data_IF_748742658369
#
_entry.id   IF_748742658369
#
_cell.length_a   1.000
_cell.length_b   1.000
_cell.length_c   1.000
_cell.angle_alpha   90.00
_cell.angle_beta   90.00
_cell.angle_gamma   90.00
#
_symmetry.space_group_name_H-M   'P 1'
#
loop_
_entity.id
_entity.type
_entity.pdbx_description
1 polymer ?
#
# COMPACT_ATOMS: atom_id res chain seq x y z
N UNK A 1 10.72 15.72 -2.28
CA UNK A 1 10.72 16.53 -2.34
C UNK A 1 10.51 17.65 -1.15
N UNK A 2 11.33 17.90 -0.18
CA UNK A 2 10.87 19.00 1.03
C UNK A 2 10.13 20.38 0.01
N UNK A 3 9.59 20.75 1.32
CA UNK A 3 8.79 22.00 0.71
C UNK A 3 10.03 23.45 1.28
N UNK A 4 9.65 24.20 0.89
CA UNK A 4 10.45 25.27 1.68
C UNK A 4 9.84 25.85 2.43
N UNK A 5 10.33 26.51 3.44
CA UNK A 5 9.51 26.99 4.62
C UNK A 5 9.03 27.92 4.23
N UNK A 6 8.98 29.09 3.47
CA UNK A 6 7.97 29.90 2.69
C UNK A 6 6.82 29.77 2.24
N UNK A 7 6.85 28.13 1.57
CA UNK A 7 5.77 27.95 0.92
C UNK A 7 4.75 27.08 2.30
N UNK A 8 5.42 26.22 3.07
CA UNK A 8 4.79 25.76 4.46
C UNK A 8 4.03 26.85 4.98
N UNK A 9 4.55 27.83 5.19
CA UNK A 9 3.61 29.29 5.92
C UNK A 9 3.01 29.68 5.21
N UNK A 10 2.75 29.91 3.77
CA UNK A 10 1.97 30.19 2.99
C UNK A 10 0.55 29.07 2.78
N UNK A 11 0.92 27.80 2.75
CA UNK A 11 -0.30 26.72 3.12
C UNK A 11 -1.16 27.27 4.10
N UNK A 12 -0.49 27.28 5.14
CA UNK A 12 -1.14 27.97 6.52
C UNK A 12 -2.12 28.84 6.38
N UNK A 13 -1.90 29.84 5.38
CA UNK A 13 -2.82 30.77 5.02
C UNK A 13 -3.40 30.62 4.41
N UNK A 14 -3.84 29.67 2.99
CA UNK A 14 -4.39 29.93 1.73
C UNK A 14 -5.57 28.50 2.20
N UNK A 15 -4.99 27.67 2.83
CA UNK A 15 -5.81 26.66 3.08
C UNK A 15 -7.25 27.11 3.34
N UNK A 16 -7.92 26.52 2.44
CA UNK A 16 -9.66 27.44 2.71
C UNK A 16 -10.24 26.10 3.19
N UNK A 17 -10.17 25.83 4.68
CA UNK A 17 -11.14 24.64 5.61
C UNK A 17 -11.48 26.12 6.28
N UNK A 18 -13.31 26.23 6.30
CA UNK A 18 -13.82 26.88 7.33
C UNK A 18 -14.51 26.06 8.50
N UNK A 19 -13.20 26.00 8.91
CA UNK A 19 -13.99 24.97 10.00
C UNK A 19 -14.59 25.47 11.35
N UNK A 20 -15.57 26.54 10.86
CA UNK A 20 -16.45 26.27 11.88
C UNK A 20 -17.76 25.17 11.27
N UNK A 21 -18.32 25.00 12.69
CA UNK A 21 -19.02 23.62 12.89
C UNK A 21 -18.95 22.23 12.17
N UNK A 22 -17.15 21.84 11.98
CA UNK A 22 -17.03 20.44 11.17
C UNK A 22 -17.79 19.38 12.19
N UNK A 23 -18.13 18.55 11.33
CA UNK A 23 -18.74 17.27 12.46
C UNK A 23 -17.53 16.38 12.59
N UNK A 24 -17.35 15.58 13.47
CA UNK A 24 -16.10 14.54 13.92
C UNK A 24 -15.84 13.69 12.57
N UNK A 25 -16.82 13.51 11.67
CA UNK A 25 -16.86 12.47 10.05
C UNK A 25 -16.00 13.73 9.16
N UNK A 26 -16.18 15.01 9.11
CA UNK A 26 -15.79 15.59 8.42
C UNK A 26 -14.21 15.50 8.41
N UNK A 27 -13.91 16.41 10.12
CA UNK A 27 -12.85 16.38 10.57
C UNK A 27 -11.37 15.41 10.13
N UNK A 28 -12.17 13.73 10.16
CA UNK A 28 -11.61 12.35 10.22
C UNK A 28 -11.28 12.71 8.55
N UNK A 29 -12.21 12.72 7.77
CA UNK A 29 -12.13 12.83 6.25
C UNK A 29 -10.85 13.45 5.89
N UNK A 30 -11.11 15.05 6.15
CA UNK A 30 -10.39 16.25 5.92
C UNK A 30 -8.85 15.92 6.67
N UNK A 31 -8.53 15.52 7.76
CA UNK A 31 -7.22 14.98 8.34
C UNK A 31 -6.88 13.82 7.17
N UNK A 32 -7.80 12.75 6.97
CA UNK A 32 -7.30 11.81 6.01
C UNK A 32 -6.50 12.58 4.92
N UNK A 33 -7.19 13.27 4.23
CA UNK A 33 -7.08 14.28 2.98
C UNK A 33 -5.70 15.04 3.33
N UNK A 34 -5.68 15.53 4.20
CA UNK A 34 -4.22 16.39 4.31
C UNK A 34 -2.95 15.17 4.49
N UNK A 35 -3.17 14.45 5.39
CA UNK A 35 -2.11 13.07 5.50
C UNK A 35 -1.42 12.59 4.31
N UNK A 36 -2.77 12.28 3.14
CA UNK A 36 -2.62 11.61 2.11
C UNK A 36 -2.14 12.81 1.04
N UNK A 37 -2.80 13.93 1.12
CA UNK A 37 -2.16 14.71 -0.34
C UNK A 37 -0.89 15.93 -0.10
N UNK A 38 -0.79 16.01 1.73
CA UNK A 38 0.12 17.03 1.79
C UNK A 38 1.45 16.77 1.75
N UNK A 39 2.88 16.89 1.73
CA UNK A 39 4.04 16.44 1.74
C UNK A 39 4.55 16.05 3.31
N UNK A 40 5.18 14.91 3.39
CA UNK A 40 5.88 14.66 4.82
C UNK A 40 6.48 15.62 5.55
N UNK A 41 7.01 16.51 5.34
CA UNK A 41 7.63 17.65 5.95
C UNK A 41 6.51 18.61 6.80
N UNK A 42 5.18 18.78 5.85
CA UNK A 42 3.86 19.28 6.80
C UNK A 42 3.66 18.44 7.73
N UNK A 43 2.49 17.14 6.99
CA UNK A 43 1.62 16.53 7.53
C UNK A 43 2.36 14.75 8.00
N UNK A 44 3.58 14.68 8.56
CA UNK A 44 4.40 13.70 9.16
C UNK A 44 3.36 12.44 9.39
N UNK A 45 3.47 11.47 8.61
CA UNK A 45 2.38 10.41 9.26
C UNK A 45 2.66 9.69 10.43
N UNK A 46 3.74 10.01 10.88
CA UNK A 46 3.62 9.53 12.78
C UNK A 46 2.71 10.20 14.01
N UNK A 47 1.90 11.59 13.41
CA UNK A 47 1.02 12.19 13.50
C UNK A 47 -0.37 11.75 12.97
N UNK A 48 -0.65 11.02 12.25
CA UNK A 48 -1.98 10.51 11.45
C UNK A 48 -2.48 9.78 12.42
N UNK A 49 -2.06 8.53 13.35
CA UNK A 49 -3.53 7.89 14.56
C UNK A 49 -3.35 8.72 15.70
N UNK A 50 -1.96 9.60 16.57
CA UNK A 50 -2.68 10.39 17.05
C UNK A 50 -3.79 11.52 16.50
N UNK A 51 -3.93 12.45 15.68
CA UNK A 51 -4.76 13.20 15.17
C UNK A 51 -6.17 12.53 15.02
N UNK A 52 -6.18 11.45 14.44
CA UNK A 52 -7.66 10.82 14.37
C UNK A 52 -8.11 10.13 15.77
N UNK A 53 -7.19 10.27 16.60
CA UNK A 53 -7.76 10.07 17.83
C UNK A 53 -8.03 10.95 19.00
N UNK A 54 -7.87 12.41 18.26
CA UNK A 54 -8.05 13.67 19.22
C UNK A 54 -9.54 13.80 19.07
N UNK A 55 -10.53 13.39 18.03
CA UNK A 55 -11.59 14.08 17.68
C UNK A 55 -12.86 12.97 18.83
N UNK A 56 -12.74 11.75 19.09
CA UNK A 56 -13.12 10.86 20.00
C UNK A 56 -13.33 11.07 21.20
N UNK A 57 -14.09 11.08 21.90
CA UNK A 57 -13.92 10.91 23.36
C UNK A 57 -14.17 9.99 23.65
N UNK A 58 -13.14 9.62 24.50
CA UNK A 58 -13.18 8.23 25.19
C UNK A 58 -14.66 7.19 25.84
N UNK A 59 -15.30 6.75 25.10
CA UNK A 59 -16.31 6.05 25.34
C UNK A 59 -16.21 5.53 26.76
N UNK A 60 -17.28 6.05 27.89
CA UNK A 60 -17.85 5.85 29.15
C UNK A 60 -17.70 4.24 29.57
N UNK A 61 -17.91 3.32 29.12
CA UNK A 61 -18.21 2.05 28.50
C UNK A 61 -17.57 0.79 27.78
N UNK A 62 -17.17 0.20 28.48
CA UNK A 62 -15.76 -0.76 27.71
C UNK A 62 -17.17 -1.66 27.14
N UNK A 63 -18.02 -1.88 27.12
CA UNK A 63 -19.08 -2.64 25.89
C UNK A 63 -19.34 -2.17 24.42
N UNK A 64 -18.86 -0.65 24.05
CA UNK A 64 -19.47 0.07 23.27
C UNK A 64 -18.31 0.15 22.27
N UNK A 65 -18.61 -0.64 20.93
CA UNK A 65 -17.61 -0.38 20.10
C UNK A 65 -17.34 1.14 19.98
N UNK A 66 -15.83 1.71 19.02
CA UNK A 66 -15.20 2.59 19.50
C UNK A 66 -15.90 3.22 18.47
N UNK A 67 -16.41 4.39 18.65
CA UNK A 67 -17.28 5.25 17.88
C UNK A 67 -16.28 5.54 15.92
N UNK A 68 -14.98 5.99 16.63
CA UNK A 68 -14.32 5.56 15.21
C UNK A 68 -13.92 4.59 14.25
N UNK A 69 -14.49 3.22 14.56
CA UNK A 69 -14.84 2.49 13.77
C UNK A 69 -15.82 2.41 12.67
N UNK A 70 -16.81 3.53 12.76
CA UNK A 70 -17.36 4.03 11.73
C UNK A 70 -17.47 4.52 10.85
N UNK A 71 -16.57 6.03 10.90
CA UNK A 71 -15.88 6.79 10.48
C UNK A 71 -14.32 6.12 9.65
N UNK A 72 -13.89 5.23 9.82
CA UNK A 72 -12.88 4.80 9.17
C UNK A 72 -13.19 3.38 8.24
N UNK A 73 -14.15 3.11 8.66
CA UNK A 73 -15.43 2.08 7.22
C UNK A 73 -15.13 2.75 5.98
N UNK A 74 -15.56 4.20 5.68
CA UNK A 74 -15.71 4.84 5.03
C UNK A 74 -14.56 5.28 4.12
N UNK A 75 -13.10 5.10 5.21
CA UNK A 75 -11.86 5.77 4.11
C UNK A 75 -10.76 4.17 4.15
N UNK A 76 -11.20 3.69 4.71
CA UNK A 76 -10.84 1.78 3.94
C UNK A 76 -10.82 1.85 3.21
N UNK A 77 -10.10 1.84 2.09
CA UNK A 77 -9.92 1.18 0.69
C UNK A 77 -9.45 -0.06 0.68
N UNK A 78 -10.11 -0.98 -0.32
CA UNK A 78 -8.82 -2.41 -1.00
C UNK A 78 -7.51 -2.26 -1.82
N UNK A 79 -6.70 -2.75 -1.42
CA UNK A 79 -5.31 -2.42 -2.59
C UNK A 79 -5.78 -2.88 -4.13
N UNK A 80 -6.45 -3.06 -4.52
CA UNK A 80 -7.26 -3.12 -5.84
C UNK A 80 -7.89 -1.84 -5.99
N UNK A 81 -8.91 -1.30 -4.82
CA UNK A 81 -9.34 -0.04 -5.53
C UNK A 81 -8.16 1.33 -5.10
N UNK A 82 -7.15 1.51 -4.27
CA UNK A 82 -6.12 2.41 -3.90
C UNK A 82 -5.58 2.25 -5.42
N UNK A 83 -5.35 1.05 -6.36
CA UNK A 83 -4.62 0.77 -7.22
C UNK A 83 -6.10 1.51 -9.03
N UNK A 84 -6.53 1.09 -8.36
CA UNK A 84 -8.00 1.72 -9.74
C UNK A 84 -8.31 2.89 -9.79
N UNK A 85 -7.90 3.79 -8.24
CA UNK A 85 -7.74 5.22 -8.01
C UNK A 85 -6.50 5.99 -8.79
N UNK A 86 -5.51 5.39 -8.76
CA UNK A 86 -4.15 6.24 -8.49
C UNK A 86 -4.08 5.54 -10.54
N UNK A 87 -4.27 4.44 -11.38
CA UNK A 87 -3.68 4.08 -11.94
C UNK A 87 -5.35 4.34 -13.74
N UNK A 88 -6.44 4.69 -13.26
CA UNK A 88 -7.75 5.11 -13.86
C UNK A 88 -8.01 5.96 -13.18
N UNK A 89 -8.81 6.37 -11.95
CA UNK A 89 -9.30 7.86 -11.92
C UNK A 89 -8.91 8.99 -11.96
N UNK A 90 -7.82 9.01 -11.28
CA UNK A 90 -6.93 10.20 -10.81
C UNK A 90 -6.41 10.84 -12.54
N UNK A 91 -5.67 9.46 -13.08
CA UNK A 91 -5.11 10.28 -14.32
C UNK A 91 -6.42 10.65 -15.45
N UNK A 92 -7.87 10.35 -15.09
CA UNK A 92 -8.61 10.83 -15.89
C UNK A 92 -9.38 11.80 -15.56
N UNK A 93 -9.10 12.08 -14.32
CA UNK A 93 -9.79 13.47 -13.42
C UNK A 93 -8.57 14.88 -13.95
N UNK A 94 -7.29 14.48 -13.93
CA UNK A 94 -6.40 15.01 -14.38
C UNK A 94 -6.33 15.61 -15.95
N UNK A 95 -6.79 14.68 -16.50
CA UNK A 95 -6.42 14.71 -18.38
C UNK A 95 -7.65 15.34 -18.82
N UNK A 96 -9.05 15.63 -17.87
CA UNK A 96 -10.36 16.30 -18.44
C UNK A 96 -10.44 17.78 -17.56
N UNK A 97 -9.18 17.74 -16.22
CA UNK A 97 -9.34 19.66 -16.02
C UNK A 97 -9.97 19.63 -14.55
N UNK A 98 -10.14 18.18 -13.85
CA UNK A 98 -11.36 18.49 -12.86
C UNK A 98 -12.37 17.41 -13.14
N UNK A 99 -13.12 16.88 -12.07
CA UNK A 99 -13.84 15.94 -12.05
C UNK A 99 -15.01 17.09 -11.03
N UNK A 100 -16.26 15.91 -10.28
CA UNK A 100 -17.56 16.78 -9.53
C UNK A 100 -16.99 17.46 -8.07
N UNK A 101 -15.66 18.86 -8.07
CA UNK A 101 -15.39 19.15 -6.80
C UNK A 101 -15.36 18.52 -5.75
N UNK A 102 -15.01 17.67 -5.47
CA UNK A 102 -14.95 16.24 -4.40
C UNK A 102 -13.94 17.12 -3.28
N UNK A 103 -13.98 17.32 -1.78
CA UNK A 103 -12.95 17.65 -1.24
C UNK A 103 -11.55 16.93 -1.31
N UNK A 104 -11.63 15.27 -1.47
CA UNK A 104 -10.64 14.88 -2.06
C UNK A 104 -9.56 15.73 -3.34
N UNK A 105 -10.41 15.60 -4.19
CA UNK A 105 -9.94 16.57 -5.72
C UNK A 105 -9.58 17.58 -5.48
N UNK A 106 -10.27 18.46 -4.37
CA UNK A 106 -9.73 19.73 -4.54
C UNK A 106 -8.00 19.70 -3.63
N UNK A 107 -8.27 18.97 -2.69
CA UNK A 107 -7.00 18.83 -1.97
C UNK A 107 -5.69 18.49 -2.66
N UNK A 108 -5.86 17.52 -3.75
CA UNK A 108 -4.93 16.98 -4.88
C UNK A 108 -4.71 18.12 -6.19
N UNK A 109 -5.76 18.64 -6.35
CA UNK A 109 -5.20 19.72 -7.40
C UNK A 109 -4.37 20.78 -6.36
N UNK A 110 -4.60 21.00 -5.04
CA UNK A 110 -3.79 21.98 -4.03
C UNK A 110 -2.49 21.78 -4.20
N UNK A 111 -2.04 20.08 -3.45
CA UNK A 111 -1.00 19.03 -3.81
C UNK A 111 -0.25 19.38 -5.30
N UNK A 112 -0.87 18.93 -6.15
CA UNK A 112 -0.50 19.14 -7.63
C UNK A 112 0.26 20.31 -8.18
N UNK A 113 -0.26 21.64 -7.75
CA UNK A 113 0.04 22.88 -7.95
C UNK A 113 0.98 23.68 -7.14
N UNK A 114 0.94 23.26 -6.66
CA UNK A 114 2.34 23.19 -5.09
C UNK A 114 3.31 22.71 -5.21
N UNK A 115 3.24 21.89 -5.81
CA UNK A 115 4.65 20.56 -6.26
C UNK A 115 5.52 21.04 -6.89
N UNK A 116 6.40 21.65 -6.24
CA UNK A 116 7.60 22.48 -7.51
C UNK A 116 8.67 21.14 -8.04
N UNK A 117 8.57 21.61 -9.61
CA UNK A 117 9.77 20.79 -10.46
C UNK A 117 10.74 21.36 -9.96
N UNK A 118 12.03 20.38 -10.38
CA UNK A 118 13.19 20.84 -9.88
C UNK A 118 13.79 21.93 -11.38
N UNK A 119 13.17 21.86 -12.45
CA UNK A 119 13.48 22.72 -13.63
C UNK A 119 12.88 23.84 -13.43
N UNK A 120 12.05 24.26 -12.37
CA UNK A 120 11.09 25.76 -12.54
C UNK A 120 10.15 25.92 -14.15
N UNK A 121 10.09 24.83 -14.27
CA UNK A 121 8.86 24.57 -15.73
C UNK A 121 7.34 24.64 -15.19
N UNK A 122 7.08 25.90 -15.78
CA UNK A 122 5.71 26.49 -15.81
C UNK A 122 4.37 25.75 -15.38
N UNK A 123 4.67 24.48 -15.51
CA UNK A 123 3.12 23.41 -15.63
C UNK A 123 4.06 22.20 -15.53
N UNK A 124 4.23 21.25 -14.47
CA UNK A 124 5.50 20.15 -14.32
C UNK A 124 4.39 19.28 -14.89
N UNK A 125 3.22 19.43 -14.46
CA UNK A 125 1.63 18.10 -14.36
C UNK A 125 1.49 18.02 -15.82
N UNK A 126 2.03 18.82 -16.82
CA UNK A 126 1.93 18.16 -18.55
C UNK A 126 2.91 17.86 -19.26
N UNK A 127 3.92 16.73 -18.07
CA UNK A 127 5.43 15.90 -18.43
C UNK A 127 4.84 14.80 -18.02
N UNK A 128 4.58 14.07 -18.95
CA UNK A 128 3.11 12.42 -18.60
C UNK A 128 4.64 11.47 -17.14
N UNK A 129 5.83 11.99 -17.94
CA UNK A 129 6.86 11.31 -16.94
C UNK A 129 6.78 11.61 -15.66
N UNK A 130 6.43 13.06 -15.33
CA UNK A 130 6.77 13.77 -14.06
C UNK A 130 5.35 13.13 -13.12
N UNK A 131 3.85 13.08 -14.06
CA UNK A 131 2.73 13.00 -13.56
C UNK A 131 2.81 11.71 -13.11
N UNK A 132 3.22 10.75 -14.00
CA UNK A 132 3.51 9.09 -13.54
C UNK A 132 4.53 9.06 -12.03
N UNK A 133 5.54 9.60 -12.09
CA UNK A 133 6.19 9.58 -11.16
C UNK A 133 5.76 10.30 -9.77
N UNK A 134 4.70 11.32 -9.66
CA UNK A 134 4.04 11.72 -8.91
C UNK A 134 2.88 10.98 -8.67
N UNK A 135 1.78 9.87 -9.44
CA UNK A 135 0.68 8.99 -8.72
C UNK A 135 1.91 8.52 -8.15
N UNK A 136 2.79 7.71 -8.47
CA UNK A 136 3.60 6.52 -7.86
C UNK A 136 3.49 6.77 -6.75
N UNK A 137 4.20 7.83 -6.26
CA UNK A 137 4.30 8.60 -4.51
C UNK A 137 3.25 8.74 -4.06
N UNK A 138 2.48 9.23 -5.08
CA UNK A 138 1.02 9.28 -4.30
C UNK A 138 0.15 8.58 -3.61
N UNK A 139 0.74 6.57 -5.02
CA UNK A 139 -0.36 5.57 -4.59
C UNK A 139 0.68 4.85 -3.14
N UNK A 140 2.42 5.27 -3.31
CA UNK A 140 2.67 4.39 -2.28
C UNK A 140 2.31 5.51 -0.66
N UNK A 141 1.93 6.57 -1.04
CA UNK A 141 1.38 7.04 0.20
C UNK A 141 -0.22 6.88 0.61
N UNK A 142 -0.73 6.39 -0.31
CA UNK A 142 -1.99 5.92 0.50
C UNK A 142 -1.75 4.56 0.75
N UNK A 143 -0.75 4.00 0.65
CA UNK A 143 -0.67 2.43 0.85
C UNK A 143 -0.14 2.51 2.07
N UNK A 144 0.89 3.52 2.51
CA UNK A 144 1.21 3.58 4.04
C UNK A 144 -0.06 4.00 4.81
N UNK A 145 -0.78 5.09 4.36
CA UNK A 145 -2.10 5.25 5.04
C UNK A 145 -2.42 4.27 5.50
N UNK A 146 -3.35 3.61 4.35
CA UNK A 146 -4.13 2.71 4.59
C UNK A 146 -3.89 1.53 5.47
N UNK A 147 -2.47 1.20 5.71
CA UNK A 147 -2.19 -0.15 6.16
C UNK A 147 -2.41 0.86 7.76
N UNK A 148 -1.68 2.14 7.94
CA UNK A 148 -1.81 2.28 9.35
C UNK A 148 -3.41 2.64 10.04
N UNK A 149 -4.82 3.06 8.95
CA UNK A 149 -5.51 2.86 9.19
C UNK A 149 -6.57 1.61 9.36
N UNK A 150 -5.98 0.61 9.07
CA UNK A 150 -6.32 -0.36 9.01
C UNK A 150 -5.71 -1.43 10.49
N UNK A 151 -4.64 -1.05 10.59
CA UNK A 151 -3.17 -1.27 12.02
C UNK A 151 -4.32 -0.32 12.93
N UNK A 152 -4.74 0.80 13.05
CA UNK A 152 -5.10 1.86 14.02
C UNK A 152 -6.89 0.73 14.23
N UNK A 153 -7.83 0.42 13.31
CA UNK A 153 -9.06 0.12 13.37
C UNK A 153 -9.03 -1.55 14.41
N UNK A 154 -7.95 -2.47 13.81
CA UNK A 154 -7.86 -3.59 14.37
C UNK A 154 -7.29 -3.29 16.33
N UNK A 155 -6.77 -2.27 16.61
CA UNK A 155 -5.97 -1.75 17.78
C UNK A 155 -7.35 -1.15 18.40
N UNK A 156 -8.14 -0.85 18.00
CA UNK A 156 -9.16 -0.19 18.84
C UNK A 156 -9.97 -0.98 19.58
N UNK A 157 -10.84 -0.65 20.66
CA UNK A 157 -11.62 -2.00 21.70
C UNK A 157 -13.02 -2.19 20.18
N UNK A 158 -12.49 -3.35 20.06
CA UNK A 158 -13.57 -3.91 18.64
C UNK A 158 -15.25 -4.40 19.83
N UNK A 159 -16.30 -4.26 19.08
CA UNK A 159 -17.58 -4.95 19.26
C UNK A 159 -17.28 -6.24 19.91
N UNK A 160 -17.56 -6.63 21.30
CA UNK A 160 -17.82 -8.08 21.46
C UNK A 160 -17.77 -9.17 20.74
N UNK A 161 -17.16 -10.20 20.80
CA UNK A 161 -17.17 -11.32 19.06
C UNK A 161 -18.64 -11.68 19.72
N UNK A 162 -19.41 -11.32 18.42
CA UNK A 162 -21.03 -11.78 18.12
C UNK A 162 -20.57 -12.96 18.71
N UNK A 163 -21.45 -13.91 19.81
CA UNK A 163 -21.36 -15.13 19.25
C UNK A 163 -21.90 -15.96 18.71
N UNK A 164 -20.71 -16.76 17.96
CA UNK A 164 -21.11 -17.51 16.80
C UNK A 164 -22.04 -18.14 17.21
N UNK A 165 -22.97 -17.28 16.31
CA UNK A 165 -24.83 -18.22 16.56
C UNK A 165 -24.89 -19.03 15.61
N UNK A 166 -24.54 -20.47 15.52
CA UNK A 166 -24.59 -21.29 14.88
C UNK A 166 -25.77 -21.93 14.22
N UNK A 167 -26.32 -21.21 13.86
CA UNK A 167 -27.89 -21.55 13.52
C UNK A 167 -27.68 -22.19 12.26
N UNK A 168 -28.25 -23.48 12.55
CA UNK A 168 -28.36 -24.67 11.30
C UNK A 168 -29.10 -23.95 10.18
N UNK A 169 -29.20 -23.30 9.38
CA UNK A 169 -30.03 -22.58 8.53
C UNK A 169 -30.10 -23.33 6.73
N UNK A 170 -30.15 -24.50 6.89
CA UNK A 170 -30.42 -25.40 5.78
C UNK A 170 -31.32 -25.10 5.00
N UNK A 171 -31.06 -23.76 3.68
CA UNK A 171 -31.65 -23.15 3.22
C UNK A 171 -30.91 -22.51 1.73
N UNK A 172 -30.81 -23.76 1.26
CA UNK A 172 -30.64 -24.26 -0.58
C UNK A 172 -30.15 -23.09 -1.31
N UNK A 173 -28.61 -22.98 -1.31
CA UNK A 173 -26.92 -22.72 -2.39
C UNK A 173 -28.29 -21.63 -3.30
N UNK A 174 -27.96 -20.86 -3.17
CA UNK A 174 -27.84 -19.72 -4.34
C UNK A 174 -26.53 -19.89 -4.76
N UNK A 175 -25.67 -19.65 -5.98
CA UNK A 175 -24.47 -19.34 -6.30
C UNK A 175 -23.70 -18.52 -5.05
N UNK A 176 -23.19 -19.22 -3.63
CA UNK A 176 -23.20 -18.58 -2.68
C UNK A 176 -21.66 -17.35 -2.94
N UNK A 177 -21.80 -15.95 -3.06
CA UNK A 177 -20.81 -15.35 -3.33
C UNK A 177 -19.61 -15.47 -2.32
N UNK A 178 -18.49 -15.82 -2.49
CA UNK A 178 -17.45 -15.75 -1.11
C UNK A 178 -17.52 -14.86 -0.81
N UNK A 179 -17.36 -15.08 0.79
CA UNK A 179 -17.22 -14.53 1.91
C UNK A 179 -16.75 -12.74 1.87
N UNK A 180 -16.96 -12.16 2.42
CA UNK A 180 -15.67 -10.76 2.10
C UNK A 180 -14.44 -11.17 2.47
N UNK A 181 -13.31 -10.59 2.06
CA UNK A 181 -12.03 -10.63 2.65
C UNK A 181 -12.31 -9.83 4.15
N UNK A 182 -11.73 -11.09 5.15
CA UNK A 182 -11.21 -10.20 6.35
C UNK A 182 -10.95 -9.06 6.61
N UNK A 183 -10.46 -8.26 7.87
CA UNK A 183 -9.29 -7.20 8.07
C UNK A 183 -8.04 -7.49 7.74
N UNK A 184 -7.92 -8.63 8.50
CA UNK A 184 -6.34 -9.73 8.54
C UNK A 184 -6.10 -9.33 7.33
N UNK A 185 -6.94 -10.09 6.08
CA UNK A 185 -6.73 -10.15 4.57
C UNK A 185 -6.40 -9.31 3.78
N UNK A 186 -7.42 -8.05 4.37
CA UNK A 186 -6.87 -6.96 3.42
C UNK A 186 -5.95 -5.90 3.66
N UNK A 187 -5.35 -6.21 5.22
CA UNK A 187 -4.43 -5.75 5.86
C UNK A 187 -3.03 -6.19 4.69
N UNK A 188 -3.04 -7.71 4.98
CA UNK A 188 -1.77 -8.49 4.69
C UNK A 188 -1.63 -8.21 2.33
N UNK A 189 -3.15 -7.93 2.30
CA UNK A 189 -2.74 -7.76 0.61
C UNK A 189 -1.98 -6.14 0.49
N UNK A 190 -2.27 -5.25 1.15
CA UNK A 190 -1.28 -4.07 1.01
C UNK A 190 -0.15 -4.22 1.53
N UNK A 191 0.52 -5.33 2.64
CA UNK A 191 1.77 -5.46 2.98
C UNK A 191 2.44 -6.37 2.18
N UNK A 192 1.64 -7.42 1.13
CA UNK A 192 2.35 -7.81 -0.12
C UNK A 192 2.45 -7.14 -0.79
N UNK A 193 1.43 -5.65 -1.44
CA UNK A 193 1.94 -4.71 -2.56
C UNK A 193 3.35 -4.27 -2.23
N UNK A 194 3.71 -3.98 -0.66
CA UNK A 194 4.94 -2.82 -0.67
C UNK A 194 5.51 -3.97 -0.63
N UNK A 195 5.61 -5.42 -0.41
CA UNK A 195 6.71 -6.56 -0.28
C UNK A 195 7.45 -6.37 -2.06
N UNK A 196 6.23 -6.56 -2.90
CA UNK A 196 6.17 -6.48 -4.16
C UNK A 196 6.77 -5.78 -5.11
N UNK A 197 6.42 -4.18 -4.52
CA UNK A 197 7.24 -2.87 -5.17
C UNK A 197 8.95 -3.38 -4.52
N UNK A 198 8.93 -3.34 -3.27
CA UNK A 198 10.10 -3.83 -2.56
C UNK A 198 11.25 -4.34 -3.72
N UNK A 199 10.68 -5.59 -4.15
CA UNK A 199 10.55 -6.65 -5.56
C UNK A 199 11.28 -5.80 -6.77
N UNK A 200 10.59 -5.35 -6.91
CA UNK A 200 10.28 -4.60 -8.52
C UNK A 200 11.50 -3.67 -8.24
N UNK A 201 11.56 -2.92 -7.05
CA UNK A 201 12.53 -1.86 -7.48
C UNK A 201 14.14 -1.90 -6.81
N UNK A 202 14.17 -3.58 -6.44
CA UNK A 202 15.61 -4.14 -6.25
C UNK A 202 15.84 -4.83 -7.72
N UNK A 203 14.83 -5.06 -8.75
CA UNK A 203 15.03 -5.82 -9.77
C UNK A 203 15.65 -4.66 -10.98
N UNK A 204 14.96 -3.24 -10.71
CA UNK A 204 14.86 -2.26 -11.86
C UNK A 204 16.22 -1.65 -11.77
N UNK A 205 17.16 -1.66 -10.01
CA UNK A 205 18.07 -0.86 -9.78
C UNK A 205 19.20 -1.63 -10.05
N UNK A 206 19.00 -3.04 -10.43
CA UNK A 206 20.10 -3.95 -10.77
C UNK A 206 20.85 -4.58 -9.36
N UNK A 207 21.74 -5.27 -9.02
CA UNK A 207 22.04 -6.02 -7.74
C UNK A 207 23.60 -5.30 -7.54
N UNK A 208 23.84 -4.82 -8.49
CA UNK A 208 24.88 -4.47 -8.39
C UNK A 208 25.41 -2.77 -7.71
N UNK A 209 24.29 -1.62 -7.59
CA UNK A 209 24.48 -0.51 -7.05
C UNK A 209 23.08 -0.23 -5.83
N UNK A 210 23.07 -1.13 -5.15
CA UNK A 210 22.47 -0.81 -3.88
C UNK A 210 23.96 -0.40 -3.05
N UNK A 211 23.82 0.51 -2.30
CA UNK A 211 24.63 0.81 -1.80
C UNK A 211 24.01 0.58 -0.22
N UNK A 212 24.83 -0.30 -0.03
CA UNK A 212 24.24 -0.81 1.95
C UNK A 212 24.02 -0.13 2.59
N UNK A 213 23.69 1.30 2.42
CA UNK A 213 23.54 2.34 4.19
C UNK A 213 22.39 3.07 3.40
N UNK A 214 21.72 2.65 2.67
CA UNK A 214 20.34 3.67 2.44
C UNK A 214 19.31 2.64 2.89
N UNK A 215 18.82 3.49 3.94
CA UNK A 215 17.28 2.35 4.37
C UNK A 215 16.18 2.71 3.71
N UNK A 216 15.90 1.91 3.13
CA UNK A 216 14.73 1.77 2.31
C UNK A 216 13.26 2.66 3.11
N UNK A 217 12.85 3.45 2.15
CA UNK A 217 11.75 4.11 3.06
C UNK A 217 10.51 3.30 3.93
N UNK A 218 10.60 1.80 3.02
CA UNK A 218 9.56 1.02 3.90
C UNK A 218 9.96 0.77 5.08
N UNK A 219 11.86 0.42 5.38
CA UNK A 219 12.17 0.30 6.38
C UNK A 219 11.64 1.33 7.80
N UNK A 220 12.17 2.46 6.80
CA UNK A 220 12.21 3.63 7.47
C UNK A 220 10.76 3.99 8.07
N UNK A 221 9.20 3.54 7.21
CA UNK A 221 8.50 3.61 8.04
C UNK A 221 7.86 2.53 8.73
N UNK A 222 8.25 1.60 8.49
CA UNK A 222 8.31 0.03 9.32
C UNK A 222 9.01 0.62 11.29
N UNK A 223 10.18 1.02 11.35
CA UNK A 223 11.10 1.39 12.12
C UNK A 223 10.57 2.69 13.13
N UNK A 224 10.00 3.83 12.30
CA UNK A 224 9.62 5.22 12.99
C UNK A 224 8.38 5.27 13.33
N UNK A 225 7.30 4.59 12.27
CA UNK A 225 5.32 4.70 12.72
C UNK A 225 5.28 4.07 13.06
N UNK A 226 5.82 2.47 12.15
CA UNK A 226 4.70 1.03 12.67
C UNK A 226 5.34 0.86 13.99
N UNK A 227 6.12 0.06 14.20
CA UNK A 227 7.02 -0.28 15.19
C UNK A 227 6.55 -0.09 16.95
N UNK A 228 7.08 1.73 16.84
CA UNK A 228 6.28 2.35 18.22
C UNK A 228 5.28 2.10 18.47
N UNK A 229 3.92 2.20 17.18
CA UNK A 229 3.02 2.50 17.45
C UNK A 229 2.26 1.63 17.91
N UNK A 230 1.99 0.30 17.31
CA UNK A 230 1.90 -0.88 17.27
C UNK A 230 2.72 -2.30 17.42
N UNK A 231 3.66 -2.10 17.68
CA UNK A 231 4.32 -3.24 18.14
C UNK A 231 3.67 -4.57 19.23
N UNK A 232 2.73 -3.33 20.41
CA UNK A 232 2.64 -4.00 21.87
C UNK A 232 0.89 -4.69 21.47
N UNK A 233 0.64 -3.58 20.63
CA UNK A 233 -0.79 -3.90 20.71
C UNK A 233 -1.51 -4.67 19.31
N UNK A 234 -0.78 -4.58 18.46
CA UNK A 234 -1.29 -6.18 17.88
C UNK A 234 0.17 -6.25 17.01
N UNK A 235 0.44 -7.31 17.84
CA UNK A 235 1.93 -7.81 17.72
C UNK A 235 2.28 -8.59 16.72
N UNK A 236 1.06 -9.59 16.23
CA UNK A 236 1.35 -10.33 15.05
C UNK A 236 1.16 -9.79 13.97
N UNK A 237 0.48 -8.76 13.63
CA UNK A 237 0.28 -8.03 12.27
C UNK A 237 1.81 -7.50 12.18
N UNK A 238 2.09 -6.80 12.84
CA UNK A 238 3.48 -5.79 13.04
C UNK A 238 4.82 -6.47 13.16
N UNK A 239 4.58 -8.23 13.85
CA UNK A 239 5.73 -9.08 13.18
C UNK A 239 5.69 -9.70 11.37
N UNK A 240 4.34 -9.80 10.95
CA UNK A 240 4.19 -10.30 9.27
C UNK A 240 4.78 -9.23 8.64
N UNK A 241 4.34 -7.69 9.23
CA UNK A 241 4.86 -6.66 7.94
C UNK A 241 5.86 -6.03 8.24
N UNK A 242 7.27 -6.87 9.40
CA UNK A 242 7.80 -6.52 9.65
C UNK A 242 9.22 -8.03 8.78
N UNK A 243 8.51 -9.19 8.54
CA UNK A 243 9.31 -10.26 8.27
C UNK A 243 9.02 -9.87 6.42
N UNK A 244 8.21 -9.03 5.86
CA UNK A 244 7.61 -8.60 4.82
C UNK A 244 8.61 -7.25 4.17
N UNK A 245 9.09 -6.22 5.24
CA UNK A 245 9.81 -5.39 4.33
C UNK A 245 11.77 -6.12 4.60
N UNK A 246 11.39 -6.79 5.77
CA UNK A 246 12.93 -7.43 5.69
C UNK A 246 13.40 -8.83 5.60
N UNK A 247 13.04 -8.91 3.87
CA UNK A 247 13.11 -10.68 3.26
C UNK A 247 14.90 -10.49 4.37
N UNK A 248 14.32 -11.81 4.82
CA UNK A 248 15.37 -12.52 5.53
C UNK A 248 16.21 -13.42 4.23
N UNK A 249 17.31 -12.44 3.88
CA UNK A 249 18.57 -13.36 2.54
C UNK A 249 18.58 -14.68 2.91
N UNK A 250 18.15 -15.54 1.88
CA UNK A 250 18.25 -16.81 2.16
C UNK A 250 20.22 -17.37 2.47
N UNK A 251 20.61 -15.86 1.67
CA UNK A 251 21.78 -16.58 1.36
C UNK A 251 22.83 -15.68 2.58
N UNK A 252 21.86 -15.05 3.30
CA UNK A 252 22.79 -14.19 4.79
C UNK A 252 23.28 -15.21 6.01
N UNK A 253 22.49 -16.14 6.13
CA UNK A 253 22.61 -17.03 6.89
C UNK A 253 24.21 -17.81 6.91
N UNK A 254 24.89 -18.22 5.74
CA UNK A 254 26.32 -18.80 5.70
C UNK A 254 27.19 -17.80 5.61
N UNK A 255 27.15 -16.39 5.84
CA UNK A 255 28.78 -15.97 6.12
C UNK A 255 28.89 -15.18 7.48
N UNK A 256 28.50 -15.96 8.40
CA UNK A 256 28.97 -15.23 9.42
C UNK A 256 29.39 -16.88 10.76
N UNK A 257 29.57 -18.19 9.83
CA UNK A 257 30.16 -19.07 10.52
C UNK A 257 31.64 -19.56 10.15
N UNK A 258 32.45 -18.66 9.78
CA UNK A 258 33.66 -18.73 9.60
C UNK A 258 34.67 -17.33 10.50
N UNK A 259 34.39 -17.14 10.96
CA UNK A 259 35.76 -16.38 11.68
C UNK A 259 35.85 -16.75 13.43
N UNK A 260 35.34 -18.14 13.77
CA UNK A 260 36.46 -18.96 15.35
C UNK A 260 37.58 -19.26 14.19
N UNK A 261 38.54 -18.12 14.49
CA UNK A 261 39.63 -18.51 14.29
C UNK A 261 40.26 -19.49 15.60
N UNK A 262 40.25 -20.27 15.71
CA UNK A 262 40.86 -21.36 16.20
C UNK A 262 42.01 -20.72 17.22
N UNK A 263 42.07 -20.54 18.47
CA UNK A 263 43.33 -20.28 19.90
C UNK A 263 43.91 -21.49 19.44
N UNK A 264 45.13 -21.12 19.08
CA UNK A 264 46.31 -22.49 19.31
C UNK A 264 46.00 -23.46 20.61
N UNK A 265 46.24 -24.83 20.01
CA UNK A 265 46.21 -25.94 21.20
C UNK A 265 47.69 -25.60 21.74
N UNK A 266 47.74 -24.98 22.91
CA UNK A 266 49.09 -25.09 23.64
C UNK A 266 49.44 -26.83 23.70
N UNK A 267 50.90 -27.42 23.54
CA UNK A 267 51.02 -28.44 23.37
C UNK A 267 51.18 -28.86 24.85
N UNK A 268 50.61 -30.25 25.74
CA UNK A 268 50.74 -30.72 26.28
C UNK A 268 50.09 -32.45 26.34
N UNK A 269 50.89 -33.26 26.88
CA UNK A 269 50.49 -34.71 27.47
C UNK A 269 49.80 -35.92 26.08
N UNK A 270 50.91 -36.64 25.81
CA UNK A 270 51.20 -37.95 25.80
C UNK A 270 50.27 -38.86 27.17
N UNK A 271 49.10 -39.51 27.07
CA UNK A 271 49.25 -40.98 26.41
C UNK A 271 48.53 -41.67 26.52
N UNK A 272 48.05 -43.21 25.59
CA UNK A 272 47.24 -44.40 25.22
C UNK A 272 46.37 -44.42 26.34
N UNK A 273 45.38 -45.02 25.84
CA UNK A 273 45.08 -46.75 25.27
C UNK A 273 43.53 -46.89 24.75
N UNK A 274 43.53 -47.34 23.26
CA UNK A 274 42.46 -48.72 23.22
C UNK A 274 41.10 -48.43 23.48
N UNK A 275 39.87 -49.06 22.71
CA UNK A 275 39.99 -50.06 21.56
C UNK A 275 38.29 -49.67 21.18
N UNK A 276 37.76 -49.81 20.21
CA UNK A 276 37.28 -51.77 19.41
C UNK A 276 36.58 -50.78 18.32
N UNK A 277 36.68 -51.67 17.48
CA UNK A 277 36.08 -52.00 16.02
C UNK A 277 34.43 -52.07 15.72
N UNK A 278 34.04 -51.47 15.34
CA UNK A 278 32.88 -52.34 14.44
C UNK A 278 32.54 -51.53 12.93
N UNK A 279 32.19 -52.25 12.27
CA UNK A 279 32.21 -52.13 10.68
C UNK A 279 30.89 -51.55 9.65
N UNK A 280 30.95 -51.23 8.15
CA UNK A 280 30.98 -50.71 7.51
C UNK A 280 29.32 -51.22 6.95
N UNK A 281 28.38 -51.17 6.82
CA UNK A 281 27.24 -51.67 5.87
C UNK A 281 26.40 -50.39 4.89
N UNK A 282 26.85 -50.18 3.68
CA UNK A 282 26.36 -50.88 2.65
C UNK A 282 24.73 -50.89 2.05
N UNK A 283 24.69 -50.36 0.92
CA UNK A 283 23.42 -50.51 0.15
C UNK A 283 22.39 -50.04 -0.01
N UNK A 284 21.81 -49.61 -1.02
CA UNK A 284 20.36 -49.66 -1.40
C UNK A 284 19.93 -48.44 -2.56
N UNK A 285 19.97 -48.20 -3.68
CA UNK A 285 19.47 -48.58 -4.62
C UNK A 285 18.04 -48.54 -4.67
N UNK A 286 17.30 -47.22 -5.16
CA UNK A 286 16.01 -47.29 -5.82
C UNK A 286 15.83 -46.21 -7.14
N UNK A 287 15.95 -46.76 -8.23
CA UNK A 287 15.31 -45.85 -9.50
C UNK A 287 13.68 -47.34 -9.82
N UNK A 288 12.66 -46.39 -9.33
CA UNK A 288 11.56 -46.92 -10.56
C UNK A 288 11.03 -46.02 -11.19
N UNK A 289 10.60 -46.58 -12.74
CA UNK A 289 10.05 -45.95 -13.11
C UNK A 289 8.53 -46.34 -12.93
N UNK A 290 8.14 -45.37 -14.04
CA UNK A 290 6.46 -46.25 -14.57
C UNK A 290 5.20 -46.01 -13.62
N UNK A 291 4.04 -44.97 -14.56
CA UNK A 291 3.68 -45.24 -15.62
C UNK A 291 2.17 -44.97 -15.87
N UNK A 292 1.67 -43.93 -17.02
CA UNK A 292 0.54 -44.35 -17.72
C UNK A 292 -0.45 -42.72 -17.65
N UNK A 293 -1.02 -42.11 -18.48
CA UNK A 293 -1.60 -42.31 -19.27
C UNK A 293 -3.53 -42.29 -18.88
N UNK A 294 -4.05 -41.13 -19.30
CA UNK A 294 -5.28 -40.77 -19.95
C UNK A 294 -5.54 -39.61 -19.41
N UNK A 295 -5.84 -38.64 -21.08
CA UNK A 295 -6.99 -38.63 -21.81
C UNK A 295 -8.21 -37.86 -20.79
N UNK A 296 -8.48 -36.30 -21.11
CA UNK A 296 -9.43 -35.97 -21.29
C UNK A 296 -9.18 -34.31 -21.72
N UNK A 297 -9.87 -34.14 -23.11
CA UNK A 297 -9.97 -32.81 -23.69
C UNK A 297 -11.15 -32.33 -22.47
N UNK A 298 -10.84 -30.55 -22.38
CA UNK A 298 -12.52 -30.01 -23.24
C UNK A 298 -11.82 -28.66 -24.25
N UNK A 299 -12.39 -28.86 -25.26
CA UNK A 299 -12.26 -28.14 -26.31
C UNK A 299 -12.80 -26.61 -25.24
N UNK A 300 -12.23 -25.99 -25.63
CA UNK A 300 -12.84 -24.30 -26.30
C UNK A 300 -12.20 -23.05 -26.68
N UNK A 301 -11.97 -23.49 -27.80
CA UNK A 301 -11.86 -22.87 -28.44
C UNK A 301 -12.35 -21.34 -28.27
N UNK A 302 -11.92 -20.22 -28.22
CA UNK A 302 -12.47 -18.86 -28.10
C UNK A 302 -11.66 -17.63 -28.46
N UNK A 303 -10.95 -18.00 -29.47
CA UNK A 303 -10.00 -16.25 -29.99
C UNK A 303 -11.34 -15.34 -30.56
N UNK A 304 -10.70 -14.36 -29.05
CA UNK A 304 -11.28 -12.98 -29.79
C UNK A 304 -10.02 -12.16 -30.25
N UNK A 305 -10.40 -12.18 -31.34
CA UNK A 305 -8.82 -11.82 -32.58
C UNK A 305 -9.65 -9.96 -31.80
N UNK A 306 -8.91 -9.20 -30.95
CA UNK A 306 -9.32 -7.52 -31.02
C UNK A 306 -7.75 -7.14 -32.24
N UNK A 307 -7.99 -7.59 -33.40
CA UNK A 307 -7.24 -6.59 -34.45
C UNK A 307 -7.54 -5.25 -34.67
N UNK A 308 -7.29 -4.02 -33.61
CA UNK A 308 -7.49 -3.04 -33.77
C UNK A 308 -6.65 -2.45 -34.95
N UNK A 309 -7.63 -2.17 -36.14
CA UNK A 309 -6.76 -1.70 -37.32
C UNK A 309 -5.61 -0.76 -37.38
N UNK A 310 -4.59 -0.40 -37.45
CA UNK A 310 -3.91 0.52 -37.51
C UNK A 310 -4.03 1.82 -37.90
N UNK A 311 -4.90 1.89 -39.04
CA UNK A 311 -5.62 3.10 -39.89
C UNK A 311 -6.27 4.00 -38.76
N UNK A 312 -7.10 2.76 -37.94
CA UNK A 312 -8.39 3.35 -36.80
C UNK A 312 -7.80 4.56 -36.14
N UNK A 313 -6.03 4.03 -35.49
CA UNK A 313 -5.17 4.42 -34.32
C UNK A 313 -4.72 5.99 -35.03
N UNK A 314 -4.29 5.64 -36.16
CA UNK A 314 -3.79 7.09 -36.98
C UNK A 314 -5.33 8.17 -36.98
N UNK A 315 -6.18 7.77 -37.51
CA UNK A 315 -7.17 8.55 -36.99
C UNK A 315 -7.17 9.20 -35.97
N UNK A 316 -7.28 8.28 -34.94
CA UNK A 316 -7.31 9.05 -33.30
C UNK A 316 -6.44 9.84 -33.17
N UNK A 317 -5.04 9.64 -33.68
CA UNK A 317 -4.12 10.73 -33.18
C UNK A 317 -4.21 11.86 -34.13
N UNK A 318 -4.81 11.79 -35.43
CA UNK A 318 -5.13 13.29 -35.99
C UNK A 318 -5.67 14.21 -35.33
N UNK A 319 -7.69 13.22 -34.73
CA UNK A 319 -8.23 13.82 -34.14
C UNK A 319 -7.76 14.95 -32.21
N UNK A 320 -6.37 13.98 -32.18
CA UNK A 320 -5.66 14.54 -31.07
C UNK A 320 -4.81 15.99 -31.06
N UNK A 321 -4.21 16.29 -32.38
CA UNK A 321 -3.00 16.82 -32.94
C UNK A 321 -3.50 18.16 -33.60
N UNK A 322 -4.91 18.45 -33.38
CA UNK A 322 -5.83 19.69 -33.91
C UNK A 322 -6.26 20.06 -33.07
N UNK A 323 -5.96 20.32 -31.41
CA UNK A 323 -6.54 20.82 -30.72
C UNK A 323 -5.66 21.63 -29.79
N UNK A 324 -4.40 22.17 -30.64
CA UNK A 324 -3.03 23.09 -29.77
C UNK A 324 -3.92 24.40 -30.28
N UNK A 325 -4.94 25.41 -29.46
CA UNK A 325 -4.83 26.81 -29.74
C UNK A 325 -6.07 26.95 -29.01
N UNK A 326 -6.57 26.53 -27.60
CA UNK A 326 -7.45 27.49 -27.22
C UNK A 326 -6.90 27.33 -25.88
N UNK A 327 -6.76 29.32 -25.48
CA UNK A 327 -6.18 29.60 -24.72
C UNK A 327 -7.56 29.71 -23.55
N UNK A 328 -6.91 29.11 -22.23
CA UNK A 328 -7.56 28.65 -21.27
C UNK A 328 -8.24 29.91 -20.64
N UNK A 329 -9.53 30.05 -20.74
CA UNK A 329 -10.36 30.72 -20.43
C UNK A 329 -11.24 29.63 -19.22
N UNK A 330 -10.66 30.06 -17.57
CA UNK A 330 -11.24 29.46 -16.71
C UNK A 330 -12.55 29.75 -17.01
N UNK A 331 -13.67 28.66 -17.31
CA UNK A 331 -14.81 28.46 -17.27
C UNK A 331 -15.07 27.96 -15.99
N UNK A 332 -15.73 28.27 -15.10
CA UNK A 332 -16.31 27.94 -13.74
C UNK A 332 -17.58 27.09 -15.01
N UNK A 333 -17.16 25.43 -15.00
CA UNK A 333 -17.95 24.81 -15.79
C UNK A 333 -18.74 24.22 -14.14
N UNK A 334 -19.70 24.96 -13.47
CA UNK A 334 -20.15 24.05 -12.32
C UNK A 334 -21.27 22.89 -13.09
N UNK A 335 -21.02 21.96 -13.57
CA UNK A 335 -21.57 20.65 -13.85
C UNK A 335 -21.53 19.62 -12.47
N UNK A 336 -22.84 19.96 -11.73
CA UNK A 336 -22.83 19.51 -9.95
C UNK A 336 -23.74 18.21 -10.71
N UNK A 337 -23.40 16.87 -10.87
CA UNK A 337 -24.08 15.62 -10.70
C UNK A 337 -24.06 15.08 -9.34
N UNK A 338 -25.13 15.24 -8.80
CA UNK A 338 -25.23 15.26 -7.67
C UNK A 338 -25.36 13.85 -7.74
N UNK A 339 -24.69 12.62 -7.25
CA UNK A 339 -24.85 10.87 -6.63
C UNK A 339 -25.31 11.25 -5.72
N UNK A 340 -26.58 11.15 -6.08
CA UNK A 340 -27.17 10.58 -4.49
C UNK A 340 -26.62 9.26 -3.61
N UNK A 341 -26.06 9.31 -2.78
CA UNK A 341 -25.40 7.93 -1.77
C UNK A 341 -27.06 7.70 -1.33
N UNK A 342 -27.63 6.47 -1.39
CA UNK A 342 -28.24 5.78 -1.45
C UNK A 342 -28.12 4.74 -0.43
N UNK A 343 -28.61 5.18 0.85
CA UNK A 343 -28.13 4.38 2.05
C UNK A 343 -28.93 3.01 1.38
N UNK A 344 -27.52 1.78 2.25
CA UNK A 344 -28.10 0.77 1.92
C UNK A 344 -29.02 0.01 3.55
#
# INVERSE_FOLDING_TARGET
IPWTATQEKSILHEYPLNVKDETPDEFIARTYFQFLWLPESIMPLRLLVPSLLRVVSVPDSATQPHPLHASLERLLLTSRAVANKYHVELPKILANGGGEGEEEESMMWFAVTHEKSENDEEEPWLNDAWRAKWMERMEHREVQVQILLYMLKMSLPGPPPQPEISSPSKKRRKLDDPPPPSLDDRLEAFMDKLSMWQLVSTLDEGLLHRNKSDRDWMQTFFEEIVEPRFGTTISAQTALLKSKIYPHSPFSDFSDTEDERATSPDAAATDRARSVSVAPTERGSSVSAASRKTLAEPARSRSRSLSITLAQEREREQQREGSVGAKRRVLNREVSMKRAFKPR
#
